data_IF_800142934503
#
_entry.id   IF_800142934503
#
_cell.length_a   1.000
_cell.length_b   1.000
_cell.length_c   1.000
_cell.angle_alpha   90.00
_cell.angle_beta   90.00
_cell.angle_gamma   90.00
#
_symmetry.space_group_name_H-M   'P 1'
#
loop_
_entity.id
_entity.type
_entity.pdbx_description
1 polymer ?
#
# COMPACT_ATOMS: atom_id res chain seq x y z
N UNK A 1 -8.42 -15.95 2.37
CA UNK A 1 -8.00 -14.85 2.22
C UNK A 1 -7.36 -13.98 3.20
N UNK A 2 -8.32 -13.44 4.58
CA UNK A 2 -7.77 -13.03 5.31
C UNK A 2 -6.59 -13.54 6.07
N UNK A 3 -6.39 -14.59 6.23
CA UNK A 3 -5.69 -15.69 7.23
C UNK A 3 -4.59 -15.62 6.24
N UNK A 4 -4.27 -15.28 4.74
CA UNK A 4 -3.39 -15.38 3.38
C UNK A 4 -2.75 -14.26 4.00
N UNK A 5 -3.11 -12.74 3.57
CA UNK A 5 -3.22 -11.68 3.97
C UNK A 5 -2.37 -11.44 5.54
N UNK A 6 -3.08 -11.78 6.20
CA UNK A 6 -1.97 -11.79 7.95
C UNK A 6 -0.62 -12.51 7.53
N UNK A 7 -0.37 -13.60 7.20
CA UNK A 7 0.40 -14.39 6.84
C UNK A 7 1.47 -13.89 6.16
N UNK A 8 0.65 -13.12 4.65
CA UNK A 8 2.22 -12.62 4.02
C UNK A 8 2.36 -11.24 4.75
N UNK A 9 1.61 -10.16 5.64
CA UNK A 9 1.80 -9.19 6.53
C UNK A 9 3.27 -9.55 7.38
N UNK A 10 2.88 -10.55 8.11
CA UNK A 10 3.98 -11.16 9.42
C UNK A 10 5.44 -11.84 8.70
N UNK A 11 5.26 -12.66 7.86
CA UNK A 11 6.58 -13.19 6.81
C UNK A 11 7.54 -11.79 6.45
N UNK A 12 6.58 -10.72 5.66
CA UNK A 12 7.26 -9.76 5.46
C UNK A 12 7.52 -8.69 6.28
N UNK A 13 7.05 -8.45 7.68
CA UNK A 13 7.89 -7.56 8.51
C UNK A 13 8.90 -8.56 9.27
N UNK A 14 8.82 -9.41 8.54
CA UNK A 14 10.22 -10.77 9.70
C UNK A 14 11.36 -10.73 9.04
N UNK A 15 10.97 -10.42 7.19
CA UNK A 15 12.32 -10.97 6.36
C UNK A 15 12.29 -9.96 5.75
N UNK A 16 11.50 -8.68 5.58
CA UNK A 16 11.62 -7.31 4.81
C UNK A 16 12.89 -6.15 6.07
N UNK A 17 13.34 -6.14 5.88
CA UNK A 17 14.08 -4.75 6.90
C UNK A 17 13.20 -3.57 6.88
N UNK A 18 13.36 -3.16 5.80
CA UNK A 18 12.59 -1.64 5.03
C UNK A 18 11.27 -1.80 5.53
N UNK A 19 10.53 -2.81 5.63
CA UNK A 19 8.86 -2.99 5.32
C UNK A 19 8.92 -2.82 7.74
N UNK A 20 9.77 -3.90 8.26
CA UNK A 20 9.90 -4.00 9.78
C UNK A 20 10.07 -2.49 10.40
N UNK A 21 11.13 -1.79 9.85
CA UNK A 21 11.56 -0.45 10.11
C UNK A 21 10.64 0.59 9.77
N UNK A 22 9.36 0.24 8.66
CA UNK A 22 8.53 1.80 8.76
C UNK A 22 7.11 1.45 9.27
N UNK A 23 7.17 0.24 9.79
CA UNK A 23 5.89 -0.83 10.54
C UNK A 23 6.32 -0.41 11.99
N UNK A 24 7.51 -0.22 12.70
CA UNK A 24 7.75 0.15 13.44
C UNK A 24 7.82 1.65 13.89
N UNK A 25 8.16 2.38 12.72
CA UNK A 25 8.11 4.09 12.55
C UNK A 25 6.36 4.44 12.93
N UNK A 26 5.60 3.41 12.37
CA UNK A 26 4.54 3.75 12.81
C UNK A 26 3.53 3.84 13.76
N UNK A 27 4.27 3.09 15.21
CA UNK A 27 4.08 2.98 16.29
C UNK A 27 4.54 3.98 17.03
N UNK A 28 4.70 5.41 16.46
CA UNK A 28 5.56 6.19 17.17
C UNK A 28 5.45 7.41 16.32
N UNK A 29 4.40 7.46 15.28
CA UNK A 29 3.71 8.75 14.56
C UNK A 29 2.58 9.40 15.77
N UNK A 30 2.89 10.82 15.36
CA UNK A 30 1.74 11.71 16.27
C UNK A 30 0.56 12.19 15.70
N UNK A 31 -0.48 11.95 15.93
CA UNK A 31 -1.94 11.97 16.26
C UNK A 31 -2.77 13.51 16.44
N UNK A 32 -2.88 14.22 15.38
CA UNK A 32 -3.57 15.22 16.18
C UNK A 32 -5.16 15.32 15.36
N UNK A 33 -6.19 15.36 16.29
CA UNK A 33 -7.46 15.44 15.62
C UNK A 33 -8.39 17.15 16.02
N UNK A 34 -8.64 17.13 14.27
CA UNK A 34 -8.72 18.71 14.13
C UNK A 34 -10.52 18.65 13.72
N UNK A 35 -11.84 19.27 14.47
CA UNK A 35 -12.70 19.45 14.08
C UNK A 35 -12.91 20.67 13.03
N UNK A 36 -13.73 20.45 12.08
CA UNK A 36 -13.77 21.57 10.38
C UNK A 36 -15.33 21.33 10.15
N UNK A 37 -16.26 21.84 10.22
CA UNK A 37 -17.66 22.59 9.89
C UNK A 37 -17.96 21.15 10.55
N UNK A 38 -18.22 20.85 11.67
CA UNK A 38 -18.89 19.19 12.48
C UNK A 38 -18.03 17.71 11.67
N UNK A 39 -17.41 18.04 11.20
CA UNK A 39 -16.40 16.98 10.65
C UNK A 39 -14.99 16.91 11.31
N UNK A 40 -14.49 15.88 11.62
CA UNK A 40 -13.53 15.18 12.33
C UNK A 40 -12.61 14.75 11.52
N UNK A 41 -11.39 15.46 11.24
CA UNK A 41 -10.39 15.46 10.82
C UNK A 41 -9.29 14.90 11.80
N UNK A 42 -8.44 13.46 11.23
CA UNK A 42 -7.33 12.97 12.26
C UNK A 42 -6.14 12.90 11.29
N UNK A 43 -5.32 13.92 11.51
CA UNK A 43 -3.77 14.26 11.05
C UNK A 43 -3.16 13.55 11.72
N UNK A 44 -1.99 12.47 10.92
CA UNK A 44 -1.19 11.58 11.32
C UNK A 44 0.06 12.21 10.39
N UNK A 45 1.37 12.55 11.94
CA UNK A 45 2.45 13.19 11.12
C UNK A 45 3.53 11.68 11.70
N UNK A 46 4.08 11.35 10.51
CA UNK A 46 5.00 10.17 10.31
C UNK A 46 6.40 10.70 9.52
N UNK A 47 7.30 11.02 10.67
CA UNK A 47 8.83 11.58 9.09
C UNK A 47 9.36 10.17 8.89
N UNK A 48 8.88 8.95 8.91
CA UNK A 48 9.36 8.21 8.48
C UNK A 48 8.75 7.68 6.55
N UNK A 49 7.73 8.40 6.49
CA UNK A 49 7.30 8.59 5.07
C UNK A 49 7.67 9.71 4.52
N UNK A 50 8.59 10.40 4.62
CA UNK A 50 8.95 11.78 4.40
C UNK A 50 9.43 11.20 2.59
N UNK A 51 10.26 10.02 2.59
CA UNK A 51 10.75 9.54 1.48
C UNK A 51 9.77 9.16 0.44
N UNK A 52 8.94 8.31 0.71
CA UNK A 52 7.86 8.09 0.09
C UNK A 52 7.12 10.03 -0.38
N UNK A 53 6.67 10.73 0.59
CA UNK A 53 5.78 11.52 0.42
C UNK A 53 6.21 12.92 -0.20
N UNK A 54 7.70 12.78 -0.51
CA UNK A 54 8.73 13.69 -1.07
C UNK A 54 9.12 13.59 -2.29
N UNK A 55 8.53 12.19 -3.08
CA UNK A 55 8.73 11.96 -4.66
C UNK A 55 8.31 12.85 -5.44
N UNK A 56 9.05 13.32 -6.54
CA UNK A 56 8.86 13.74 -7.34
C UNK A 56 7.82 13.38 -8.63
N UNK A 57 6.66 13.97 -8.88
CA UNK A 57 5.56 13.77 -9.42
C UNK A 57 5.37 14.61 -10.66
N UNK A 58 6.35 15.38 -11.25
CA UNK A 58 6.27 15.89 -12.11
C UNK A 58 6.05 14.84 -13.41
N UNK A 59 6.05 15.13 -14.96
CA UNK A 59 5.95 14.12 -15.87
C UNK A 59 7.12 13.17 -16.23
N UNK A 60 8.40 14.56 -16.43
CA UNK A 60 9.52 13.72 -16.68
C UNK A 60 9.89 12.97 -15.43
N UNK A 61 10.02 13.30 -14.70
CA UNK A 61 10.47 12.52 -13.13
C UNK A 61 9.42 10.87 -13.04
N UNK A 62 7.90 11.48 -13.70
CA UNK A 62 7.70 9.86 -13.66
C UNK A 62 7.87 9.16 -15.05
N UNK A 63 8.19 9.51 -15.60
CA UNK A 63 8.53 8.79 -17.09
C UNK A 63 10.07 8.48 -17.13
N UNK A 64 10.81 8.79 -16.57
CA UNK A 64 12.00 9.00 -16.16
C UNK A 64 12.21 7.29 -14.97
N UNK A 65 11.26 7.20 -14.45
CA UNK A 65 11.62 6.59 -12.92
C UNK A 65 10.82 5.01 -13.37
N UNK A 66 11.50 4.13 -12.55
CA UNK A 66 11.19 2.86 -12.99
C UNK A 66 9.96 2.43 -11.91
N UNK A 67 8.86 1.69 -12.46
CA UNK A 67 7.77 1.52 -11.86
C UNK A 67 7.94 0.49 -10.83
N UNK A 68 7.69 0.61 -9.46
CA UNK A 68 8.35 0.33 -8.47
C UNK A 68 7.13 -0.69 -7.96
N UNK A 69 6.18 -0.96 -8.62
CA UNK A 69 4.77 -1.68 -8.35
C UNK A 69 5.45 -2.81 -9.86
N UNK A 70 5.80 -2.65 -10.65
CA UNK A 70 5.41 -3.44 -11.72
C UNK A 70 6.62 -4.92 -11.20
N UNK A 71 6.27 -5.94 -11.34
CA UNK A 71 6.69 -7.38 -11.03
C UNK A 71 8.21 -7.55 -11.06
N UNK A 72 8.89 -7.27 -12.19
CA UNK A 72 10.43 -6.86 -12.54
C UNK A 72 11.05 -5.77 -11.89
N UNK A 73 10.67 -4.80 -10.91
CA UNK A 73 11.00 -4.44 -9.91
C UNK A 73 10.75 -4.21 -8.78
N UNK A 74 10.17 -5.07 -8.31
CA UNK A 74 9.95 -5.47 -7.27
C UNK A 74 11.19 -5.38 -5.97
N UNK A 75 11.82 -5.17 -5.05
CA UNK A 75 12.69 -5.60 -4.55
C UNK A 75 12.77 -7.35 -4.05
N UNK A 76 14.19 -8.03 -3.87
CA UNK A 76 14.07 -9.31 -3.75
C UNK A 76 13.50 -10.05 -2.98
N UNK A 77 13.17 -9.20 -1.75
CA UNK A 77 12.54 -9.44 -0.66
C UNK A 77 11.37 -9.31 -0.33
N UNK A 78 10.71 -8.81 -1.08
CA UNK A 78 9.17 -8.16 -1.58
C UNK A 78 8.19 -9.60 -1.77
N UNK A 79 7.64 -10.57 -1.54
CA UNK A 79 6.67 -11.50 -2.34
C UNK A 79 5.01 -10.95 -2.18
N UNK A 80 4.84 -11.53 -3.01
CA UNK A 80 2.98 -10.94 -2.78
C UNK A 80 2.25 -12.22 -3.35
N UNK A 81 0.67 -12.30 -3.09
CA UNK A 81 -0.31 -13.33 -3.23
C UNK A 81 -0.62 -12.88 -4.75
N UNK A 82 -1.01 -13.85 -5.60
CA UNK A 82 -1.93 -13.40 -6.77
C UNK A 82 -3.52 -13.39 -6.29
N UNK A 83 -4.07 -12.08 -6.74
CA UNK A 83 -5.42 -12.05 -6.69
C UNK A 83 -6.29 -11.71 -7.92
N UNK A 84 -7.24 -12.61 -8.55
CA UNK A 84 -7.54 -13.25 -9.68
C UNK A 84 -6.74 -13.41 -10.92
N UNK A 85 -6.74 -12.75 -11.62
CA UNK A 85 -5.83 -13.18 -12.88
C UNK A 85 -4.75 -12.26 -13.24
N UNK A 86 -4.57 -10.86 -12.99
CA UNK A 86 -4.24 -9.79 -13.39
C UNK A 86 -3.26 -8.97 -12.56
N UNK A 87 -3.86 -9.24 -10.65
CA UNK A 87 -3.46 -8.73 -9.78
C UNK A 87 -2.42 -9.61 -8.91
N UNK A 88 -1.86 -8.54 -8.19
CA UNK A 88 -0.58 -9.28 -7.03
C UNK A 88 -0.92 -8.22 -5.70
N UNK A 89 -1.15 -9.00 -4.64
CA UNK A 89 -1.31 -8.53 -3.37
C UNK A 89 -0.04 -8.10 -2.55
N UNK A 90 0.44 -7.02 -2.40
CA UNK A 90 2.17 -7.02 -1.72
C UNK A 90 1.80 -5.86 -0.44
N UNK A 91 2.44 -6.00 0.53
CA UNK A 91 2.73 -5.43 1.42
C UNK A 91 3.43 -4.01 1.04
N UNK A 92 2.66 -2.89 1.73
CA UNK A 92 2.71 -1.75 1.82
C UNK A 92 4.16 -1.33 2.29
N UNK A 93 5.35 -1.54 2.09
CA UNK A 93 6.90 -0.68 2.83
C UNK A 93 6.44 0.90 3.19
N UNK A 94 5.60 1.29 2.68
CA UNK A 94 5.49 2.68 3.59
C UNK A 94 4.40 2.73 4.38
N UNK A 95 3.60 2.27 5.12
CA UNK A 95 2.28 2.22 5.72
C UNK A 95 1.79 3.53 6.36
N UNK A 96 0.63 3.46 6.30
CA UNK A 96 -0.47 4.69 7.06
C UNK A 96 -1.20 3.79 8.17
N UNK A 97 -1.42 2.68 7.57
CA UNK A 97 -2.16 1.71 8.72
C UNK A 97 -1.29 0.48 9.47
N UNK A 98 -1.90 0.19 10.17
CA UNK A 98 -1.16 -1.16 10.94
C UNK A 98 -0.69 -2.25 10.11
N UNK A 99 -2.05 -2.50 9.34
CA UNK A 99 -2.53 -3.56 8.08
C UNK A 99 -2.18 -2.68 6.82
N UNK A 100 -1.57 -2.45 6.28
CA UNK A 100 -1.65 -1.60 4.62
C UNK A 100 -1.02 -2.38 2.99
N UNK A 101 -1.83 -3.00 2.72
CA UNK A 101 -1.47 -3.41 1.57
C UNK A 101 -1.73 -2.84 0.20
N UNK A 102 -1.21 -3.01 -0.98
CA UNK A 102 -1.04 -2.56 -1.97
C UNK A 102 -1.59 -3.53 -3.36
N UNK A 103 -2.04 -3.31 -3.94
CA UNK A 103 -3.06 -4.34 -5.19
C UNK A 103 -2.68 -3.70 -6.13
N UNK A 104 -1.48 -4.04 -6.99
CA UNK A 104 -1.01 -3.88 -8.59
C UNK A 104 -1.28 -4.62 -9.47
N UNK A 105 -1.84 -4.27 -10.68
CA UNK A 105 -1.67 -4.78 -11.82
C UNK A 105 -0.62 -5.66 -12.33
N UNK A 106 -0.29 -6.88 -12.76
CA UNK A 106 0.70 -7.17 -13.19
C UNK A 106 1.49 -6.65 -14.36
N UNK A 107 0.44 -6.23 -15.08
CA UNK A 107 1.29 -5.25 -16.14
C UNK A 107 1.07 -3.76 -15.58
N UNK A 108 2.11 -3.23 -16.65
CA UNK A 108 2.20 -1.46 -16.35
C UNK A 108 1.13 -1.04 -16.69
N UNK A 109 0.07 -0.79 -16.53
CA UNK A 109 -1.07 0.25 -16.62
C UNK A 109 -1.15 1.31 -16.06
N UNK A 110 -1.81 2.66 -16.72
CA UNK A 110 -2.14 3.96 -16.13
C UNK A 110 -3.16 3.41 -14.57
N UNK A 111 -2.96 4.28 -13.87
CA UNK A 111 -4.05 4.32 -12.65
C UNK A 111 -5.14 4.74 -12.67
N UNK A 112 -5.91 3.86 -12.84
CA UNK A 112 -7.67 4.45 -13.31
C UNK A 112 -8.56 3.38 -13.08
N UNK A 113 -9.50 4.01 -12.17
CA UNK A 113 -10.19 3.29 -11.64
C UNK A 113 -11.11 2.48 -12.56
N UNK A 114 -11.41 2.81 -14.33
CA UNK A 114 -12.30 2.13 -15.48
C UNK A 114 -12.24 1.02 -15.26
N UNK A 115 -13.28 0.22 -15.53
CA UNK A 115 -13.26 -0.87 -15.40
C UNK A 115 -12.48 -1.99 -14.73
N UNK A 116 -11.92 -1.59 -13.79
CA UNK A 116 -11.27 -1.75 -12.50
C UNK A 116 -12.63 -1.69 -11.36
N UNK A 117 -13.78 -0.90 -10.77
CA UNK A 117 -14.59 -1.46 -10.01
C UNK A 117 -15.22 -2.62 -9.47
N UNK A 118 -15.15 -3.53 -10.60
CA UNK A 118 -16.03 -4.93 -10.25
C UNK A 118 -14.72 -5.58 -9.57
N UNK A 119 -13.29 -5.50 -9.80
CA UNK A 119 -12.47 -6.22 -8.89
C UNK A 119 -12.07 -5.68 -7.72
N UNK A 120 -12.64 -4.28 -7.15
CA UNK A 120 -12.23 -3.64 -6.09
C UNK A 120 -13.81 -4.64 -5.04
N UNK A 121 -14.70 -4.47 -5.64
CA UNK A 121 -16.02 -5.15 -5.26
C UNK A 121 -14.76 -6.61 -4.46
N UNK A 122 -15.09 -7.42 -5.96
CA UNK A 122 -14.53 -8.63 -5.21
C UNK A 122 -13.49 -8.97 -4.39
N UNK A 123 -12.56 -8.19 -4.38
CA UNK A 123 -11.30 -7.86 -3.39
C UNK A 123 -11.91 -7.46 -2.01
N UNK A 124 -12.92 -6.70 -1.62
CA UNK A 124 -13.58 -6.48 -0.46
C UNK A 124 -14.30 -7.20 0.16
N UNK A 125 -14.79 -8.12 -0.74
CA UNK A 125 -15.96 -9.13 -0.04
C UNK A 125 -14.62 -10.35 -0.30
N UNK A 126 -13.45 -10.65 -0.68
CA UNK A 126 -12.41 -11.72 -0.06
C UNK A 126 -11.55 -11.42 1.16
N UNK A 127 -11.60 -9.87 1.58
CA UNK A 127 -10.53 -9.59 2.17
C UNK A 127 -11.68 -8.14 3.55
N UNK A 128 -12.61 -9.69 4.22
CA UNK A 128 -13.45 -8.62 5.06
C UNK A 128 -12.91 -8.15 6.33
N UNK A 129 -11.63 -7.92 6.34
CA UNK A 129 -10.96 -6.90 7.89
C UNK A 129 -10.59 -5.98 7.17
N UNK A 130 -10.57 -5.54 6.13
CA UNK A 130 -9.85 -4.66 5.11
C UNK A 130 -10.96 -3.25 4.36
N UNK A 131 -10.04 -2.35 4.66
CA UNK A 131 -10.69 -1.40 3.83
C UNK A 131 -10.27 -1.26 2.93
N UNK A 132 -10.99 -1.47 1.35
CA UNK A 132 -10.33 -1.33 -0.23
C UNK A 132 -10.26 0.23 -0.74
N UNK A 133 -9.25 0.85 -1.12
CA UNK A 133 -9.73 2.08 -1.12
C UNK A 133 -8.99 2.01 -2.60
N UNK A 134 -8.96 3.18 -3.55
CA UNK A 134 -8.52 3.58 -5.26
C UNK A 134 -7.81 5.06 -4.67
#
# INVERSE_FOLDING_TARGET
>A
MNKELQNLLNEQLTSWEMAQKNYDALKRVRVKEVEVNGCLYKVQFNPARIVSSAAKVDSKSIQERKCFLCPAHLPPMQKGIPFGDHYQILVNPFPIFPRHLTVPELQHVDQRILYRFADMLDLADCAEDYIVFY
#
